data_IF_936713371584
#
_entry.id   IF_936713371584
#
_cell.length_a   1.000
_cell.length_b   1.000
_cell.length_c   1.000
_cell.angle_alpha   90.00
_cell.angle_beta   90.00
_cell.angle_gamma   90.00
#
_symmetry.space_group_name_H-M   'P 1'
#
loop_
_entity.id
_entity.type
_entity.pdbx_description
1 polymer ?
#
# COMPACT_ATOMS: atom_id res chain seq x y z
N UNK A 1 -21.63 -2.80 3.86
CA UNK A 1 -21.01 -2.43 2.63
C UNK A 1 -19.59 -2.48 3.37
N UNK A 2 -18.57 -3.49 3.53
CA UNK A 2 -17.41 -3.37 4.48
C UNK A 2 -15.97 -3.25 3.42
N UNK A 3 -15.46 -2.38 3.54
CA UNK A 3 -14.78 -1.42 3.00
C UNK A 3 -12.91 -2.19 3.78
N UNK A 4 -12.90 -3.12 2.75
CA UNK A 4 -11.58 -3.67 3.13
C UNK A 4 -10.66 -3.00 2.46
N UNK A 5 -9.91 -2.69 3.67
CA UNK A 5 -8.41 -1.41 3.46
C UNK A 5 -7.22 -2.60 2.96
N UNK A 6 -6.22 -2.74 2.26
CA UNK A 6 -5.07 -3.14 1.72
C UNK A 6 -4.50 -2.05 3.06
N UNK A 7 -3.40 -2.15 3.69
CA UNK A 7 -2.78 -1.92 4.33
C UNK A 7 -2.53 -1.64 5.92
N UNK A 8 -1.82 -3.11 6.78
CA UNK A 8 -1.67 -2.75 8.10
C UNK A 8 -0.37 -3.85 7.91
N UNK A 9 1.02 -3.53 8.13
CA UNK A 9 1.79 -4.72 9.10
C UNK A 9 3.26 -4.03 9.18
N UNK A 10 3.45 -2.56 8.51
CA UNK A 10 4.84 -2.14 8.43
C UNK A 10 4.79 -0.32 8.91
N UNK A 11 3.76 -0.28 9.94
CA UNK A 11 3.60 1.21 9.95
C UNK A 11 3.92 1.77 10.98
N UNK A 12 3.67 0.61 12.41
CA UNK A 12 4.28 1.01 13.63
C UNK A 12 5.55 1.21 14.05
N UNK A 13 6.52 -0.38 13.73
CA UNK A 13 7.87 -0.49 14.06
C UNK A 13 8.54 0.36 12.30
N UNK A 14 8.67 0.76 11.53
CA UNK A 14 9.26 1.35 10.19
C UNK A 14 8.86 2.30 9.96
N UNK A 15 8.56 3.46 10.67
CA UNK A 15 8.68 4.68 10.68
C UNK A 15 9.49 5.78 10.94
N UNK A 16 10.17 5.02 12.02
CA UNK A 16 11.45 5.63 13.02
C UNK A 16 12.60 5.49 11.58
N UNK A 17 12.36 4.29 10.30
CA UNK A 17 13.82 3.89 9.88
C UNK A 17 13.64 5.06 7.93
N UNK A 18 12.63 5.35 7.96
CA UNK A 18 12.34 5.62 6.53
C UNK A 18 12.73 7.21 6.74
N UNK A 19 14.18 6.71 5.31
CA UNK A 19 14.63 8.06 5.10
C UNK A 19 14.64 8.79 4.03
N UNK A 20 13.78 8.54 3.40
CA UNK A 20 12.53 9.18 2.25
C UNK A 20 11.49 9.24 2.61
N UNK A 21 10.74 10.70 2.84
CA UNK A 21 9.74 11.25 3.10
C UNK A 21 9.27 12.14 1.94
N UNK A 22 7.86 12.05 1.49
CA UNK A 22 7.72 13.28 0.64
C UNK A 22 6.37 13.60 1.06
N UNK A 23 5.89 15.00 0.83
CA UNK A 23 5.24 15.50 1.78
C UNK A 23 3.88 15.62 0.30
N UNK A 24 2.93 15.03 0.91
CA UNK A 24 1.32 15.09 -0.18
C UNK A 24 0.45 15.33 -0.15
N UNK A 25 -0.39 16.06 -0.57
CA UNK A 25 -1.98 16.70 -0.28
C UNK A 25 -2.83 15.73 -0.76
N UNK A 26 -3.98 15.16 -0.28
CA UNK A 26 -4.92 14.42 -0.68
C UNK A 26 -5.57 14.82 -1.77
N UNK A 27 -6.62 16.16 -1.55
CA UNK A 27 -7.50 16.29 -1.94
C UNK A 27 -7.69 18.01 -2.13
N UNK A 28 -7.28 19.04 -2.29
CA UNK A 28 -6.51 20.16 -1.98
C UNK A 28 -7.68 20.84 -2.56
N UNK A 29 -8.57 20.65 -3.03
CA UNK A 29 -9.58 20.95 -3.88
C UNK A 29 -11.20 21.02 -2.77
N UNK A 30 -11.02 19.99 -1.98
CA UNK A 30 -12.34 19.76 -0.96
C UNK A 30 -11.92 19.23 0.53
N UNK A 31 -11.10 19.29 1.16
CA UNK A 31 -9.78 19.69 2.51
C UNK A 31 -8.77 19.92 2.49
N UNK A 32 -7.77 19.93 3.70
CA UNK A 32 -6.70 20.06 3.99
C UNK A 32 -5.99 18.93 4.67
N UNK A 33 -6.52 17.40 4.15
CA UNK A 33 -6.00 16.49 4.55
C UNK A 33 -4.60 16.50 3.78
N UNK A 34 -3.33 15.95 4.91
CA UNK A 34 -1.82 15.43 3.99
C UNK A 34 -1.60 14.52 4.50
N UNK A 35 -0.70 13.66 4.04
CA UNK A 35 0.15 12.37 4.29
C UNK A 35 1.19 12.74 4.13
N UNK A 36 2.50 12.12 4.46
CA UNK A 36 3.72 11.53 4.13
C UNK A 36 3.82 10.40 3.72
N UNK A 37 4.11 10.24 2.26
CA UNK A 37 4.76 9.25 1.25
C UNK A 37 6.22 8.73 2.26
N UNK A 38 6.03 7.42 2.75
CA UNK A 38 7.19 6.70 3.29
C UNK A 38 7.48 5.37 2.92
N UNK A 39 8.90 5.31 2.16
CA UNK A 39 9.33 4.03 1.99
C UNK A 39 10.04 3.49 2.70
N UNK A 40 9.48 2.27 3.27
CA UNK A 40 9.64 1.25 3.98
C UNK A 40 10.23 -0.28 3.41
N UNK A 41 11.50 -0.68 3.55
CA UNK A 41 12.70 -1.74 3.09
C UNK A 41 11.79 -2.74 4.25
N UNK A 42 11.45 -3.91 3.80
CA UNK A 42 11.06 -4.91 4.60
C UNK A 42 12.25 -6.42 3.70
N UNK A 43 13.22 -6.96 5.02
CA UNK A 43 14.17 -7.70 5.09
C UNK A 43 13.70 -9.31 5.05
N UNK A 44 12.84 -9.70 3.94
CA UNK A 44 12.14 -11.16 3.84
C UNK A 44 12.73 -12.14 4.23
N UNK A 45 14.26 -12.01 4.79
CA UNK A 45 15.41 -13.23 4.85
C UNK A 45 15.36 -13.26 6.62
N UNK A 46 14.95 -12.14 7.36
CA UNK A 46 15.12 -12.17 8.71
C UNK A 46 14.01 -13.28 8.97
N UNK A 47 14.15 -14.23 10.38
CA UNK A 47 12.96 -15.05 10.91
C UNK A 47 11.85 -14.44 11.39
N UNK A 48 11.31 -12.66 11.92
CA UNK A 48 10.86 -12.19 12.24
C UNK A 48 9.83 -11.72 11.58
N UNK A 49 10.63 -11.67 10.07
CA UNK A 49 9.46 -11.09 8.87
C UNK A 49 8.87 -12.19 8.15
N UNK A 50 8.92 -14.01 8.56
CA UNK A 50 8.86 -14.94 7.75
C UNK A 50 7.15 -14.57 7.95
N UNK A 51 6.24 -14.74 8.71
CA UNK A 51 5.26 -14.95 9.44
C UNK A 51 4.60 -13.59 10.25
N UNK A 52 4.29 -12.57 9.73
CA UNK A 52 3.95 -10.93 10.61
C UNK A 52 2.33 -11.60 10.67
N UNK A 53 2.12 -11.36 11.76
CA UNK A 53 0.84 -11.45 12.38
C UNK A 53 0.29 -10.07 12.74
N UNK A 54 -1.16 -9.26 12.41
CA UNK A 54 -0.54 -7.73 13.08
C UNK A 54 -1.43 -7.81 14.27
N UNK A 55 -0.88 -6.35 15.13
CA UNK A 55 -1.47 -5.81 16.75
C UNK A 55 -2.24 -4.85 16.14
N UNK A 56 -3.79 -5.66 15.91
CA UNK A 56 -4.74 -5.07 15.55
C UNK A 56 -5.37 -4.35 16.73
N UNK A 57 -6.28 -3.04 17.02
CA UNK A 57 -6.82 -2.52 17.88
C UNK A 57 -8.39 -3.04 17.68
N UNK A 58 -8.89 -3.07 19.19
CA UNK A 58 -10.26 -3.80 19.00
C UNK A 58 -11.38 -3.66 17.99
N UNK A 59 -11.12 -2.16 17.24
CA UNK A 59 -12.20 -2.12 16.78
C UNK A 59 -11.68 -2.08 14.82
N UNK A 60 -10.54 -2.62 14.72
CA UNK A 60 -9.78 -2.74 13.41
C UNK A 60 -10.01 -3.84 13.05
N UNK A 61 -10.40 -4.15 11.77
CA UNK A 61 -10.93 -5.27 10.73
C UNK A 61 -9.71 -5.25 9.62
N UNK A 62 -8.89 -5.46 9.77
CA UNK A 62 -7.67 -5.34 8.73
C UNK A 62 -7.47 -7.07 8.13
N UNK A 63 -7.59 -6.86 6.64
CA UNK A 63 -6.99 -7.72 6.05
C UNK A 63 -5.82 -7.50 5.25
N UNK A 64 -4.84 -8.53 4.96
CA UNK A 64 -3.66 -8.15 4.36
C UNK A 64 -3.40 -8.80 3.05
N UNK A 65 -2.97 -8.10 1.82
CA UNK A 65 -2.37 -9.20 0.62
C UNK A 65 -0.85 -8.49 0.61
N UNK A 66 -0.29 -9.74 -0.10
CA UNK A 66 0.88 -9.61 -0.83
C UNK A 66 1.07 -9.57 -1.79
N UNK A 67 1.02 -8.64 -2.47
CA UNK A 67 0.86 -8.90 -3.93
C UNK A 67 2.48 -8.32 -4.88
N UNK A 68 2.68 -9.14 -5.58
CA UNK A 68 4.22 -9.07 -6.25
C UNK A 68 4.23 -7.75 -7.21
N UNK A 69 4.95 -7.29 -7.18
CA UNK A 69 5.52 -5.49 -8.08
C UNK A 69 4.64 -5.59 -9.21
N UNK A 70 5.41 -6.53 -10.62
CA UNK A 70 5.27 -7.17 -11.45
C UNK A 70 4.17 -7.42 -11.79
N UNK A 71 3.37 -8.14 -11.05
CA UNK A 71 2.01 -8.30 -11.44
C UNK A 71 0.95 -7.30 -10.67
N UNK A 72 1.38 -6.08 -9.78
CA UNK A 72 0.48 -5.60 -9.35
C UNK A 72 -0.64 -4.52 -10.13
N UNK A 73 -0.76 -4.35 -11.34
CA UNK A 73 -1.79 -3.85 -11.99
C UNK A 73 -2.85 -4.64 -12.27
N UNK A 74 -2.39 -5.74 -12.83
CA UNK A 74 -3.28 -6.78 -12.83
C UNK A 74 -3.93 -7.26 -11.63
N UNK A 75 -3.11 -7.46 -10.71
CA UNK A 75 -3.97 -7.88 -8.99
C UNK A 75 -4.61 -7.09 -8.78
N UNK A 76 -4.54 -5.58 -8.97
CA UNK A 76 -5.38 -4.57 -8.34
C UNK A 76 -6.84 -4.96 -9.05
N UNK A 77 -6.41 -4.92 -10.60
CA UNK A 77 -7.75 -5.02 -11.36
C UNK A 77 -8.31 -6.46 -11.07
N UNK A 78 -7.51 -7.77 -10.72
CA UNK A 78 -8.63 -8.89 -10.05
C UNK A 78 -9.28 -8.30 -8.80
N UNK A 79 -8.51 -7.90 -8.28
CA UNK A 79 -9.17 -7.07 -6.97
C UNK A 79 -10.71 -6.15 -6.75
N UNK A 80 -10.61 -5.32 -7.51
CA UNK A 80 -11.44 -4.80 -8.18
C UNK A 80 -12.97 -5.95 -9.05
N UNK A 81 -12.28 -6.09 -9.46
CA UNK A 81 -13.72 -7.30 -9.84
C UNK A 81 -14.01 -8.20 -9.03
N UNK A 82 -13.08 -8.77 -8.17
CA UNK A 82 -13.57 -8.92 -6.75
C UNK A 82 -14.50 -8.49 -5.79
N UNK A 83 -14.83 -6.81 -6.09
CA UNK A 83 -15.67 -6.26 -5.17
C UNK A 83 -14.60 -4.73 -4.58
N UNK A 84 -12.98 -5.31 -4.03
CA UNK A 84 -12.37 -4.20 -3.36
C UNK A 84 -12.48 -2.98 -4.06
N UNK A 85 -12.56 -1.90 -3.72
CA UNK A 85 -12.37 -0.30 -3.67
C UNK A 85 -10.51 -0.42 -3.96
N UNK A 86 -10.51 0.06 -4.46
CA UNK A 86 -9.03 0.29 -4.83
C UNK A 86 -8.57 1.97 -4.51
N UNK A 87 -7.58 1.96 -3.69
CA UNK A 87 -7.11 3.73 -2.89
C UNK A 87 -6.60 4.09 -4.50
N UNK A 88 -6.91 5.37 -4.89
CA UNK A 88 -6.69 5.87 -5.87
C UNK A 88 -4.99 6.02 -6.01
N UNK A 89 -4.12 5.90 -5.06
CA UNK A 89 -2.68 6.36 -4.87
C UNK A 89 -2.08 4.72 -5.32
N UNK A 90 -2.18 3.90 -4.79
CA UNK A 90 -2.28 2.53 -5.21
C UNK A 90 -2.49 2.50 -6.60
N UNK A 91 -3.47 2.48 -7.14
CA UNK A 91 -3.90 2.84 -8.81
C UNK A 91 -3.01 3.56 -9.30
N UNK A 92 -2.17 4.62 -9.10
CA UNK A 92 -1.87 5.72 -9.93
C UNK A 92 -0.31 5.13 -9.56
N UNK A 93 -0.05 4.66 -8.75
CA UNK A 93 1.63 3.21 -8.66
C UNK A 93 1.78 2.35 -9.81
N UNK A 94 0.48 1.75 -9.69
CA UNK A 94 0.43 0.61 -10.23
C UNK A 94 0.59 0.76 -11.69
N UNK A 95 -0.39 1.73 -12.29
CA UNK A 95 -0.31 2.30 -13.78
C UNK A 95 0.73 3.07 -14.41
N UNK A 96 1.62 3.12 -13.42
CA UNK A 96 3.04 4.48 -13.60
C UNK A 96 3.69 3.17 -13.99
N UNK A 97 3.91 1.97 -12.97
CA UNK A 97 5.20 0.67 -13.12
C UNK A 97 4.85 0.40 -14.76
N UNK A 98 3.25 -0.16 -14.85
CA UNK A 98 2.95 -0.69 -16.34
C UNK A 98 2.90 0.00 -17.65
N UNK A 99 3.36 1.52 -17.42
CA UNK A 99 3.66 2.55 -18.54
C UNK A 99 4.89 2.37 -18.59
N UNK A 100 5.81 2.43 -17.78
CA UNK A 100 7.23 2.42 -17.95
C UNK A 100 7.77 0.78 -18.09
N UNK A 101 7.35 -0.19 -18.01
CA UNK A 101 7.04 -1.72 -18.81
C UNK A 101 6.54 -1.64 -19.95
N UNK A 102 5.80 -0.91 -20.62
CA UNK A 102 5.12 -1.15 -21.71
C UNK A 102 6.09 -0.29 -22.54
N UNK A 103 6.44 0.87 -21.55
CA UNK A 103 7.77 2.02 -22.68
C UNK A 103 8.96 1.42 -22.59
N UNK A 104 9.97 0.43 -22.07
CA UNK A 104 10.77 -0.39 -21.73
C UNK A 104 11.70 0.91 -21.13
N UNK A 105 11.27 1.24 -19.83
CA UNK A 105 12.25 2.58 -19.37
C UNK A 105 12.54 1.64 -17.97
#
# INVERSE_FOLDING_TARGET
MQVKFLLCHVFKALMERSRRRTDALIAPGFCNNNFKLAYVNVDLSLPENQNPSPELEEEEFIEVFTLPMKSLFLDIKRLEKEGFAIETRVVALAEGLELARKWNL
#
